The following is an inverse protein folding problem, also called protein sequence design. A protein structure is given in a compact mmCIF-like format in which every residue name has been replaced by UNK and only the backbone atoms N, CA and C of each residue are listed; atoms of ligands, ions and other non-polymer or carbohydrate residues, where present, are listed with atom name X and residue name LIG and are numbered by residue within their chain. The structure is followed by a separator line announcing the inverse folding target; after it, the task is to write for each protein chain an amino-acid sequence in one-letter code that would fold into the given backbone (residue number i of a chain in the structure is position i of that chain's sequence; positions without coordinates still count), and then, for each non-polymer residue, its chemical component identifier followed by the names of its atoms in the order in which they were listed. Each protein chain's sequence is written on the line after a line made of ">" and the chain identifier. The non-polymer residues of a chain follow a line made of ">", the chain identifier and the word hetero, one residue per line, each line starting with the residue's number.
data_IF_249961452673
#
_entry.id   IF_249961452673
#
_cell.length_a   1.000
_cell.length_b   1.000
_cell.length_c   1.000
_cell.angle_alpha   90.00
_cell.angle_beta   90.00
_cell.angle_gamma   90.00
#
_symmetry.space_group_name_H-M   'P 1'
#
loop_
_entity.id
_entity.type
_entity.pdbx_description
1 polymer ?
#
# COMPACT_ATOMS: atom_id res chain seq x y z
N UNK A 1 -35.39 6.37 14.93
CA UNK A 1 -34.31 6.40 14.00
C UNK A 1 -33.58 5.49 14.69
N UNK A 2 -32.71 4.24 14.65
CA UNK A 2 -31.75 3.57 14.50
C UNK A 2 -30.59 4.08 14.13
N UNK A 3 -29.89 4.55 14.99
CA UNK A 3 -28.35 4.43 14.87
C UNK A 3 -28.02 3.27 14.14
N UNK A 4 -27.64 2.79 13.32
CA UNK A 4 -26.52 1.78 12.76
C UNK A 4 -25.56 1.93 13.46
N UNK A 5 -24.97 1.23 15.36
CA UNK A 5 -23.70 1.26 15.52
C UNK A 5 -23.61 0.33 14.67
N UNK A 6 -22.11 0.77 14.11
CA UNK A 6 -21.34 -0.30 13.60
C UNK A 6 -20.63 -0.91 14.35
N UNK A 7 -20.72 -1.91 15.36
CA UNK A 7 -19.65 -1.92 16.54
C UNK A 7 -18.63 -2.86 15.97
N UNK A 8 -17.75 -1.85 15.09
CA UNK A 8 -16.17 -2.37 14.74
C UNK A 8 -15.41 -1.65 15.32
N UNK A 9 -14.26 -2.36 15.65
CA UNK A 9 -13.05 -1.45 15.58
C UNK A 9 -12.53 -1.12 14.49
N UNK A 10 -11.75 0.21 14.32
CA UNK A 10 -11.06 0.23 13.10
C UNK A 10 -10.40 -0.68 12.14
N UNK A 11 -9.76 -2.03 12.84
CA UNK A 11 -8.96 -2.79 12.52
C UNK A 11 -10.32 -3.68 11.63
N UNK A 12 -11.16 -4.27 12.48
CA UNK A 12 -12.70 -5.08 12.05
C UNK A 12 -13.21 -4.01 10.90
N UNK A 13 -13.55 -2.52 10.82
CA UNK A 13 -13.84 -2.08 10.00
C UNK A 13 -13.40 -2.67 8.35
N UNK A 14 -12.03 -2.17 8.29
CA UNK A 14 -11.25 -1.91 7.51
C UNK A 14 -10.72 -3.73 6.35
N UNK A 15 -10.89 -4.61 7.71
CA UNK A 15 -11.10 -5.80 7.40
C UNK A 15 -11.84 -6.23 6.63
N UNK A 16 -13.21 -5.94 7.26
CA UNK A 16 -14.52 -6.37 6.90
C UNK A 16 -14.84 -5.63 5.21
N UNK A 17 -14.58 -4.04 4.70
CA UNK A 17 -14.45 -3.71 4.21
C UNK A 17 -13.94 -4.52 2.71
N UNK A 18 -12.51 -4.70 3.09
CA UNK A 18 -11.67 -5.51 1.99
C UNK A 18 -12.65 -6.86 1.65
N UNK A 19 -12.66 -7.55 2.49
CA UNK A 19 -13.72 -8.78 2.31
C UNK A 19 -14.60 -8.70 1.72
N UNK A 20 -15.67 -7.65 1.88
CA UNK A 20 -16.98 -7.40 0.94
C UNK A 20 -16.38 -7.17 -0.03
N UNK A 21 -15.15 -6.17 -0.13
CA UNK A 21 -14.73 -5.98 -1.88
C UNK A 21 -14.47 -7.11 -3.00
N UNK A 22 -13.39 -7.90 -2.07
CA UNK A 22 -12.94 -9.40 -2.34
C UNK A 22 -14.18 -9.88 -2.99
N UNK A 23 -15.21 -9.81 -1.98
CA UNK A 23 -16.61 -10.86 -2.63
C UNK A 23 -17.37 -10.44 -3.53
N UNK A 24 -17.04 -8.99 -3.84
CA UNK A 24 -17.88 -8.24 -4.67
C UNK A 24 -19.28 -8.05 -4.46
N UNK A 25 -19.50 -7.34 -2.90
CA UNK A 25 -20.99 -7.08 -2.24
C UNK A 25 -21.17 -5.80 -2.13
N UNK A 26 -22.16 -5.09 -1.90
CA UNK A 26 -22.43 -3.92 -1.60
C UNK A 26 -21.59 -3.24 -0.67
N UNK A 27 -20.68 -2.33 -1.25
CA UNK A 27 -19.84 -1.24 -0.46
C UNK A 27 -20.34 -0.10 0.01
N UNK A 28 -20.81 0.27 -0.15
CA UNK A 28 -21.94 1.46 0.58
C UNK A 28 -22.21 1.67 1.89
N UNK A 29 -22.52 0.35 2.65
CA UNK A 29 -22.47 0.80 3.89
C UNK A 29 -20.98 0.94 4.51
N UNK A 30 -19.90 0.18 3.94
CA UNK A 30 -18.68 0.62 4.74
C UNK A 30 -18.38 1.82 4.39
N UNK A 31 -18.33 2.51 2.86
CA UNK A 31 -18.21 4.43 2.61
C UNK A 31 -18.84 4.71 3.34
N UNK A 32 -19.95 5.08 3.67
CA UNK A 32 -21.00 5.52 4.64
C UNK A 32 -20.65 6.04 6.11
N UNK A 33 -19.78 4.09 6.69
CA UNK A 33 -19.40 4.36 7.99
C UNK A 33 -17.45 5.22 8.17
N UNK A 34 -17.26 4.84 6.83
CA UNK A 34 -15.74 5.79 6.98
C UNK A 34 -15.57 7.40 6.44
N UNK A 35 -16.89 7.47 6.15
CA UNK A 35 -17.28 9.14 5.77
C UNK A 35 -17.68 9.99 7.27
N UNK A 36 -18.05 8.86 8.29
CA UNK A 36 -19.01 9.04 9.58
C UNK A 36 -17.65 9.12 10.18
N UNK A 37 -16.76 8.65 10.47
CA UNK A 37 -15.61 8.72 11.02
C UNK A 37 -15.69 9.99 11.52
N UNK A 38 -14.52 9.56 13.08
CA UNK A 38 -14.51 11.03 13.61
C UNK A 38 -12.78 10.91 13.69
N UNK A 39 -12.34 12.36 13.11
CA UNK A 39 -10.96 12.17 13.22
C UNK A 39 -9.87 12.38 14.16
N UNK A 40 -10.69 12.82 15.24
CA UNK A 40 -9.68 12.71 16.95
C UNK A 40 -10.03 11.02 17.10
N UNK A 41 -10.76 10.58 16.82
CA UNK A 41 -11.36 9.07 17.75
C UNK A 41 -9.94 8.43 16.29
N UNK A 42 -10.11 8.45 15.01
CA UNK A 42 -9.13 8.07 14.42
C UNK A 42 -8.04 7.74 14.65
N UNK A 43 -7.60 9.41 15.33
CA UNK A 43 -6.01 9.26 16.29
C UNK A 43 -5.61 8.73 17.71
N UNK A 44 -7.16 8.56 18.44
CA UNK A 44 -6.77 7.81 19.46
C UNK A 44 -6.99 6.75 19.44
N UNK A 45 -7.46 5.82 18.39
CA UNK A 45 -7.77 4.23 17.88
C UNK A 45 -6.67 3.95 17.41
N UNK A 46 -6.11 4.53 16.47
CA UNK A 46 -4.42 4.43 15.65
C UNK A 46 -2.94 4.90 16.52
N UNK A 47 -2.86 4.15 17.96
CA UNK A 47 -1.95 4.83 18.22
C UNK A 47 -0.21 4.19 17.83
N UNK A 48 -0.19 2.71 17.34
CA UNK A 48 0.78 2.21 17.17
C UNK A 48 0.77 1.98 15.47
N UNK A 49 2.20 1.60 15.14
CA UNK A 49 2.41 1.55 13.55
C UNK A 49 1.72 0.48 12.87
N UNK A 50 1.63 -0.45 13.67
CA UNK A 50 1.37 -1.98 13.54
C UNK A 50 -0.46 -1.45 13.07
N UNK A 51 -1.39 -0.89 13.86
CA UNK A 51 -2.67 -0.37 14.19
C UNK A 51 -2.66 0.48 12.97
N UNK A 52 -1.75 1.28 12.72
CA UNK A 52 -1.43 2.43 11.58
C UNK A 52 -1.47 1.62 10.20
N UNK A 53 -0.85 0.57 9.86
CA UNK A 53 -0.39 0.14 8.84
C UNK A 53 -1.36 -0.70 8.35
N UNK A 54 -2.08 -1.93 9.46
CA UNK A 54 -3.43 -2.80 9.54
C UNK A 54 -4.55 -1.79 8.40
N UNK A 55 -4.96 -0.68 9.31
CA UNK A 55 -6.28 0.41 8.74
C UNK A 55 -5.68 0.53 7.64
N UNK A 56 -4.65 1.16 7.17
CA UNK A 56 -4.24 1.99 6.01
C UNK A 56 -4.26 1.01 4.83
N UNK A 57 -3.32 0.00 5.23
CA UNK A 57 -3.44 -1.27 4.20
C UNK A 57 -4.50 -1.86 3.76
N UNK A 58 -5.32 -2.23 4.44
CA UNK A 58 -7.07 -2.80 4.37
C UNK A 58 -7.46 -1.63 3.86
N UNK A 59 -8.06 -1.01 4.09
CA UNK A 59 -8.46 0.49 3.37
C UNK A 59 -7.83 0.85 2.04
N UNK A 60 -6.84 0.53 1.88
CA UNK A 60 -6.45 0.99 0.59
C UNK A 60 -6.76 0.41 -0.43
N UNK A 61 -6.31 -0.87 -0.18
CA UNK A 61 -6.52 -1.95 -1.21
C UNK A 61 -8.29 -2.01 -1.25
N UNK A 62 -9.22 -2.06 -0.44
CA UNK A 62 -10.41 -1.53 -0.60
C UNK A 62 -11.00 -0.68 -1.36
N UNK A 63 -10.33 0.46 -1.30
CA UNK A 63 -10.90 1.67 -1.74
C UNK A 63 -10.44 1.62 -3.50
N UNK A 64 -9.27 1.04 -3.68
CA UNK A 64 -8.14 0.86 -4.83
C UNK A 64 -9.77 -0.22 -6.05
N UNK A 65 -10.21 -1.57 -5.01
CA UNK A 65 -10.82 -2.20 -5.66
C UNK A 65 -12.66 -1.89 -5.90
N UNK A 66 -12.43 -0.77 -4.78
CA UNK A 66 -13.95 -0.30 -5.05
C UNK A 66 -14.12 0.67 -6.64
N UNK A 67 -12.75 1.29 -6.37
CA UNK A 67 -12.62 2.52 -7.64
C UNK A 67 -12.34 2.00 -9.39
N UNK A 68 -11.83 0.71 -8.92
CA UNK A 68 -12.04 -0.33 -9.95
C UNK A 68 -13.02 -0.93 -10.73
N UNK A 69 -13.98 -1.28 -9.59
CA UNK A 69 -15.84 -1.26 -9.63
C UNK A 69 -16.43 -0.67 -10.55
N UNK A 70 -16.51 0.55 -9.75
CA UNK A 70 -17.05 1.76 -10.26
C UNK A 70 -16.89 2.14 -11.50
N UNK A 71 -15.56 1.92 -11.77
CA UNK A 71 -15.16 2.54 -13.02
C UNK A 71 -13.52 2.43 -13.78
N UNK A 72 -13.77 1.11 -14.43
CA UNK A 72 -12.61 0.48 -14.90
C UNK A 72 -12.35 1.68 -15.90
N UNK A 73 -12.43 2.71 -16.87
CA UNK A 73 -12.41 3.10 -17.44
C UNK A 73 -11.33 3.86 -17.02
N UNK A 74 -11.67 4.34 -15.83
CA UNK A 74 -11.27 6.05 -14.48
C UNK A 74 -9.64 5.59 -14.87
N UNK A 75 -9.09 4.18 -14.73
CA UNK A 75 -7.36 3.55 -14.52
C UNK A 75 -6.88 4.10 -16.02
N UNK A 76 -7.37 3.94 -16.38
CA UNK A 76 -6.70 5.02 -17.85
C UNK A 76 -5.89 5.87 -17.31
N UNK A 77 -6.54 6.48 -16.73
CA UNK A 77 -6.06 8.30 -16.16
C UNK A 77 -5.83 7.90 -14.81
N UNK A 78 -4.07 7.18 -15.32
CA UNK A 78 -4.18 6.87 -13.50
C UNK A 78 -3.39 8.15 -12.79
N UNK A 79 -2.88 9.23 -13.46
CA UNK A 79 -2.75 10.49 -12.41
C UNK A 79 -3.48 11.09 -11.66
N UNK A 80 -5.02 10.85 -12.40
CA UNK A 80 -6.41 11.15 -11.57
C UNK A 80 -6.80 10.04 -11.02
N UNK A 81 -6.51 8.89 -10.95
CA UNK A 81 -7.09 7.83 -10.48
C UNK A 81 -6.63 7.53 -9.10
N UNK A 82 -5.16 7.81 -8.66
CA UNK A 82 -4.59 7.74 -7.57
C UNK A 82 -4.74 9.25 -6.62
N UNK A 83 -4.59 10.33 -7.22
CA UNK A 83 -4.48 11.88 -6.82
C UNK A 83 -5.78 12.15 -6.47
N UNK A 84 -7.09 12.54 -7.37
CA UNK A 84 -8.12 13.30 -7.42
C UNK A 84 -9.16 12.76 -5.77
N UNK A 85 -9.48 13.46 -5.26
CA UNK A 85 -10.64 12.65 -3.42
C UNK A 85 -11.60 11.99 -4.48
N UNK A 86 -11.81 10.85 -4.36
CA UNK A 86 -12.78 9.81 -4.72
C UNK A 86 -13.49 9.45 -3.65
N UNK A 87 -13.13 9.77 -2.60
CA UNK A 87 -14.01 9.06 -1.36
C UNK A 87 -13.55 9.82 -0.14
N UNK A 88 -14.38 9.74 0.97
CA UNK A 88 -14.38 10.36 1.84
C UNK A 88 -14.03 9.77 3.13
N UNK A 89 -13.62 10.08 4.31
CA UNK A 89 -12.39 9.23 5.21
C UNK A 89 -12.91 11.06 6.37
N UNK A 90 -13.39 10.55 7.87
CA UNK A 90 -13.80 11.45 8.61
C UNK A 90 -14.54 12.50 8.15
N UNK A 91 -15.52 13.12 7.38
CA UNK A 91 -15.98 13.96 6.90
C UNK A 91 -14.82 14.49 5.77
N UNK A 92 -13.52 13.82 5.64
CA UNK A 92 -12.49 14.87 4.66
C UNK A 92 -12.37 14.34 3.50
N UNK A 93 -12.50 15.03 2.18
CA UNK A 93 -11.96 14.04 1.02
C UNK A 93 -10.50 13.82 0.65
N UNK A 94 -10.68 12.09 0.59
CA UNK A 94 -9.22 11.34 0.50
C UNK A 94 -9.09 11.18 -1.42
N UNK A 95 -7.82 10.81 -1.26
CA UNK A 95 -7.00 9.87 -2.56
C UNK A 95 -6.29 8.68 -2.08
N UNK A 96 -6.41 8.27 -2.68
CA UNK A 96 -5.03 6.76 -2.60
C UNK A 96 -3.71 7.17 -2.31
N UNK A 97 -3.70 8.39 -2.98
CA UNK A 97 -2.19 9.54 -2.68
C UNK A 97 -1.86 10.07 -1.61
N UNK A 98 -3.27 10.25 -1.01
CA UNK A 98 -2.79 10.75 0.52
C UNK A 98 -2.98 9.43 1.39
N UNK A 99 -3.28 8.34 1.16
CA UNK A 99 -2.96 7.17 2.40
C UNK A 99 -1.64 6.31 1.81
N UNK A 100 -1.12 6.64 0.76
CA UNK A 100 0.42 5.96 0.31
C UNK A 100 1.28 7.24 0.69
N UNK A 101 1.50 7.95 0.10
CA UNK A 101 2.79 9.43 0.27
C UNK A 101 2.13 10.13 1.41
N UNK A 102 0.85 10.50 1.40
CA UNK A 102 0.63 11.42 3.06
C UNK A 102 0.81 10.42 4.34
N UNK A 103 -0.06 9.46 4.31
CA UNK A 103 0.12 8.65 6.08
C UNK A 103 0.98 7.93 5.80
N UNK A 104 1.50 6.65 5.30
CA UNK A 104 1.94 5.77 5.24
C UNK A 104 3.64 5.66 5.08
N UNK A 105 3.94 6.75 3.92
CA UNK A 105 5.22 7.02 3.49
C UNK A 105 5.39 8.83 4.20
N UNK A 106 4.82 8.95 5.44
CA UNK A 106 5.02 10.20 6.36
C UNK A 106 5.15 11.04 5.43
N UNK A 107 4.02 11.83 4.12
CA UNK A 107 4.39 13.21 3.47
C UNK A 107 5.36 13.07 2.65
N UNK A 108 5.89 12.22 1.83
CA UNK A 108 6.76 11.66 1.06
C UNK A 108 6.15 12.31 -0.06
N UNK A 109 6.95 13.70 -0.74
CA UNK A 109 6.93 13.64 -2.49
C UNK A 109 6.34 12.58 -2.80
N UNK A 110 5.62 12.30 -4.09
CA UNK A 110 5.17 11.53 -5.24
C UNK A 110 6.27 11.33 -5.87
N UNK A 111 6.89 12.33 -6.92
CA UNK A 111 7.89 12.38 -7.63
C UNK A 111 9.72 12.18 -6.94
N UNK A 112 9.93 12.36 -6.08
CA UNK A 112 10.96 12.43 -5.41
C UNK A 112 11.53 11.20 -5.69
N UNK A 113 11.41 10.06 -6.28
CA UNK A 113 11.74 8.67 -5.90
C UNK A 113 12.01 8.20 -4.21
N UNK A 114 10.98 8.87 -3.32
CA UNK A 114 11.19 9.05 -1.68
C UNK A 114 12.22 9.72 -1.05
N UNK A 115 13.10 10.46 -1.88
CA UNK A 115 14.06 11.13 -1.19
C UNK A 115 13.63 12.04 -0.38
N UNK A 116 12.92 12.82 -1.04
CA UNK A 116 12.12 14.55 0.05
C UNK A 116 10.53 14.25 0.21
N UNK A 117 10.69 15.01 0.94
CA UNK A 117 9.16 15.27 1.93
C UNK A 117 8.63 16.17 1.18
N UNK A 118 6.87 15.85 1.16
CA UNK A 118 6.29 17.44 0.50
C UNK A 118 6.79 18.47 1.17
N UNK A 119 7.04 20.29 1.00
CA UNK A 119 7.04 20.84 1.35
C UNK A 119 6.43 21.57 2.47
N UNK A 120 5.29 21.22 2.63
CA UNK A 120 3.68 21.31 3.45
C UNK A 120 2.52 20.17 3.37
N UNK A 121 2.80 19.66 4.88
CA UNK A 121 1.85 18.41 5.17
C UNK A 121 0.84 19.26 6.38
N UNK A 122 -1.01 18.98 5.68
CA UNK A 122 -1.62 19.50 6.63
C UNK A 122 -1.33 18.68 8.31
N UNK A 123 -1.62 19.66 9.07
CA UNK A 123 -1.94 18.39 10.78
C UNK A 123 -2.12 17.83 11.10
N UNK A 124 -3.70 17.58 10.20
CA UNK A 124 -4.23 16.20 10.82
C UNK A 124 -3.34 14.64 9.97
N UNK A 125 -3.07 15.08 8.65
CA UNK A 125 -2.41 14.02 8.05
C UNK A 125 -0.85 13.77 8.75
N UNK A 126 -0.28 14.44 9.68
CA UNK A 126 1.30 14.67 10.32
C UNK A 126 0.55 13.67 11.67
N UNK A 127 -0.73 14.18 12.14
CA UNK A 127 -1.21 13.20 13.23
C UNK A 127 -1.17 11.56 13.03
N UNK A 128 -1.64 11.32 11.55
CA UNK A 128 -1.87 10.00 10.95
C UNK A 128 -1.17 9.42 10.61
N UNK A 129 0.53 9.59 10.75
CA UNK A 129 1.71 9.41 10.11
C UNK A 129 2.22 8.36 10.65
N UNK A 130 2.27 7.11 10.36
CA UNK A 130 3.32 6.08 10.36
C UNK A 130 4.55 6.67 11.87
N UNK A 131 5.12 6.38 12.75
CA UNK A 131 6.76 6.83 13.24
C UNK A 131 7.72 6.70 12.70
N UNK A 132 7.65 5.33 11.34
CA UNK A 132 8.75 5.33 10.80
C UNK A 132 8.43 4.45 9.70
N UNK A 133 9.33 5.35 8.67
CA UNK A 133 8.87 4.69 6.87
C UNK A 133 9.19 3.14 6.89
N UNK A 134 8.46 2.48 6.22
CA UNK A 134 8.40 0.79 5.93
C UNK A 134 8.52 0.61 4.70
N UNK A 135 9.42 -0.10 3.77
CA UNK A 135 9.95 0.03 2.94
C UNK A 135 8.44 -1.62 2.13
N UNK A 136 8.41 -1.88 2.99
CA UNK A 136 7.95 -3.27 2.78
C UNK A 136 6.43 -2.98 2.52
N UNK A 137 5.12 -1.74 3.08
CA UNK A 137 4.44 -0.82 2.26
C UNK A 137 4.45 -1.58 1.04
N UNK A 138 4.98 -1.01 0.27
CA UNK A 138 5.33 -1.17 -1.67
C UNK A 138 4.92 -2.86 -2.13
N UNK A 139 5.17 -3.67 -0.58
CA UNK A 139 4.72 -5.46 -1.09
C UNK A 139 3.37 -5.52 -0.28
N UNK A 140 2.70 -4.34 0.20
CA UNK A 140 1.73 -4.75 0.50
C UNK A 140 0.34 -4.02 0.14
N UNK A 141 0.74 -2.68 -0.20
CA UNK A 141 -0.20 -1.94 -1.31
C UNK A 141 -0.37 -2.27 -3.14
N UNK A 142 -1.68 -2.46 -3.13
CA UNK A 142 -2.03 -2.94 -4.45
C UNK A 142 -2.79 -2.01 -5.40
N UNK A 143 -1.76 -1.25 -6.70
CA UNK A 143 -2.92 -0.13 -7.35
C UNK A 143 -3.32 -1.02 -8.17
N UNK A 144 -3.84 -2.12 -8.44
CA UNK A 144 -5.07 -2.59 -9.42
C UNK A 144 -4.17 -2.99 -10.63
N UNK A 145 -2.80 -2.73 -10.78
CA UNK A 145 -1.97 -3.61 -11.95
C UNK A 145 -1.77 -5.18 -11.78
N UNK A 146 -1.25 -5.85 -13.30
CA UNK A 146 -0.44 -7.48 -13.09
C UNK A 146 0.18 -7.36 -12.46
N UNK A 147 1.76 -6.23 -12.55
CA UNK A 147 2.60 -5.78 -11.70
C UNK A 147 2.94 -5.91 -10.15
N UNK A 148 1.18 -5.41 -9.71
CA UNK A 148 1.25 -5.19 -8.15
C UNK A 148 1.18 -6.38 -6.91
N UNK A 149 2.08 -6.49 -6.23
CA UNK A 149 2.12 -7.44 -5.46
C UNK A 149 0.49 -7.87 -4.58
N UNK A 150 0.06 -8.90 -4.63
CA UNK A 150 -1.49 -9.77 -4.62
C UNK A 150 -2.17 -8.85 -3.21
N UNK A 151 -3.26 -8.59 -3.40
CA UNK A 151 -3.85 -7.83 -2.10
C UNK A 151 -3.86 -8.71 -0.79
N UNK A 152 -3.08 -8.95 -0.02
CA UNK A 152 -3.78 -9.76 1.17
C UNK A 152 -4.19 -9.21 2.84
N UNK A 153 -5.02 -9.93 3.78
CA UNK A 153 -5.54 -8.85 4.33
C UNK A 153 -5.02 -8.79 5.81
N UNK A 154 -4.44 -7.64 6.47
CA UNK A 154 -3.50 -7.32 7.35
C UNK A 154 -4.28 -7.17 8.53
N UNK A 155 -3.31 -7.96 9.90
CA UNK A 155 -4.32 -7.83 11.07
C UNK A 155 -2.88 -7.01 12.23
N UNK A 156 -3.29 -6.06 13.12
CA UNK A 156 -2.37 -5.44 14.04
C UNK A 156 -1.30 -6.26 14.76
N UNK A 157 -1.61 -7.57 15.12
CA UNK A 157 -0.92 -8.01 15.98
C UNK A 157 0.14 -9.14 15.44
N UNK A 158 -0.34 -9.88 14.12
CA UNK A 158 0.52 -10.58 13.05
C UNK A 158 1.35 -9.51 11.85
N UNK A 159 1.16 -8.63 11.81
CA UNK A 159 1.58 -7.65 10.40
C UNK A 159 2.98 -7.47 10.10
N UNK A 160 3.62 -7.62 11.57
CA UNK A 160 4.92 -7.67 11.19
C UNK A 160 5.19 -8.90 9.99
N UNK A 161 5.08 -9.98 10.56
CA UNK A 161 5.27 -11.19 10.04
C UNK A 161 4.36 -11.23 8.85
N UNK A 162 3.22 -11.01 8.53
CA UNK A 162 2.54 -10.66 7.46
C UNK A 162 3.49 -9.87 6.23
N UNK A 163 4.27 -8.65 6.52
CA UNK A 163 5.14 -7.77 5.56
C UNK A 163 5.63 -8.97 5.51
N UNK A 164 6.28 -9.39 6.29
CA UNK A 164 7.73 -10.20 5.95
C UNK A 164 7.31 -11.23 4.55
N UNK A 165 6.42 -12.12 5.08
CA UNK A 165 5.61 -13.03 4.17
C UNK A 165 5.24 -12.16 3.03
N UNK A 166 4.32 -11.20 2.93
CA UNK A 166 4.14 -10.80 1.89
C UNK A 166 5.57 -10.03 0.41
N UNK A 167 6.60 -9.45 1.40
CA UNK A 167 7.95 -9.38 0.79
C UNK A 167 8.53 -10.30 0.63
N UNK A 168 8.52 -11.84 0.98
CA UNK A 168 9.30 -12.91 0.78
C UNK A 168 8.71 -13.15 -0.91
N UNK A 169 7.02 -13.37 -0.68
CA UNK A 169 6.72 -13.71 -1.83
C UNK A 169 6.54 -12.87 -3.15
N UNK A 170 6.59 -11.57 -2.71
CA UNK A 170 6.52 -10.62 -4.25
C UNK A 170 7.82 -10.65 -4.86
N UNK A 171 8.85 -10.83 -3.97
CA UNK A 171 10.41 -10.82 -4.67
C UNK A 171 10.52 -12.21 -5.17
N UNK A 172 10.45 -13.17 -4.66
CA UNK A 172 10.51 -14.20 -5.13
C UNK A 172 10.17 -14.51 -6.53
N UNK A 173 8.72 -14.21 -7.11
CA UNK A 173 7.51 -14.12 -7.87
C UNK A 173 8.35 -12.83 -9.26
N UNK A 174 8.93 -11.63 -8.42
CA UNK A 174 9.36 -10.77 -9.53
C UNK A 174 10.89 -10.79 -9.69
N UNK A 175 11.73 -11.26 -8.73
CA UNK A 175 12.69 -10.57 -8.79
C UNK A 175 13.65 -12.22 -9.84
N UNK A 176 14.14 -11.28 -10.85
CA UNK A 176 15.23 -12.83 -11.58
C UNK A 176 17.09 -12.39 -11.46
N UNK A 177 17.62 -13.57 -11.36
CA UNK A 177 18.90 -12.94 -11.58
C UNK A 177 19.84 -14.17 -12.53
N UNK A 178 20.34 -13.87 -13.47
CA UNK A 178 21.13 -13.87 -14.14
C UNK A 178 22.34 -14.16 -14.24
N UNK A 179 22.73 -15.20 -13.63
CA UNK A 179 24.22 -15.74 -13.18
C UNK A 179 25.15 -15.37 -14.16
N UNK A 180 25.13 -15.38 -15.11
CA UNK A 180 25.78 -15.61 -16.01
C UNK A 180 26.21 -14.33 -16.62
N UNK A 181 25.77 -13.09 -16.66
CA UNK A 181 25.43 -11.62 -16.78
C UNK A 181 25.73 -10.52 -15.21
N UNK A 182 25.85 -11.55 -13.99
CA UNK A 182 25.82 -10.95 -12.81
C UNK A 182 24.87 -9.69 -12.92
N UNK A 183 23.72 -10.20 -13.25
CA UNK A 183 22.98 -8.95 -12.99
C UNK A 183 21.62 -9.34 -12.72
N UNK A 184 21.06 -8.67 -11.75
CA UNK A 184 19.80 -8.64 -11.12
C UNK A 184 18.75 -8.22 -11.50
N UNK A 185 17.44 -7.75 -12.30
CA UNK A 185 16.79 -7.40 -12.15
C UNK A 185 15.33 -7.17 -11.58
N UNK A 186 14.84 -5.82 -10.85
CA UNK A 186 14.01 -5.86 -9.87
C UNK A 186 12.96 -5.27 -10.73
N UNK A 187 11.59 -5.34 -10.15
CA UNK A 187 10.40 -4.61 -10.40
C UNK A 187 10.72 -3.12 -10.29
N UNK A 188 9.75 -2.48 -10.87
CA UNK A 188 10.19 -0.87 -11.35
C UNK A 188 10.16 -0.19 -9.83
N UNK A 189 9.10 -0.57 -8.69
CA UNK A 189 9.00 -0.71 -7.77
C UNK A 189 10.25 -0.11 -6.95
N UNK A 190 11.00 -0.48 -7.02
CA UNK A 190 12.59 -0.22 -6.33
C UNK A 190 13.01 0.91 -6.82
N UNK A 191 12.46 1.07 -8.25
CA UNK A 191 13.38 2.42 -8.86
C UNK A 191 12.57 3.57 -8.49
N UNK A 192 11.01 3.63 -8.34
CA UNK A 192 10.10 4.32 -7.98
C UNK A 192 10.33 5.35 -6.62
N UNK A 193 10.40 4.02 -6.32
CA UNK A 193 10.79 4.67 -4.73
C UNK A 193 11.99 4.26 -3.76
N UNK A 194 13.48 4.50 -5.09
CA UNK A 194 14.50 4.46 -4.68
C UNK A 194 14.97 4.78 -2.79
N UNK A 195 14.36 6.05 -2.55
CA UNK A 195 14.54 6.42 -1.58
C UNK A 195 14.13 5.93 -0.07
N UNK A 196 13.07 5.13 -0.46
CA UNK A 196 12.37 3.84 0.58
C UNK A 196 13.32 3.06 0.88
N UNK A 197 13.76 2.38 -0.17
CA UNK A 197 14.70 0.90 -0.01
C UNK A 197 15.65 1.62 -0.36
N UNK A 198 16.47 2.78 0.00
CA UNK A 198 17.66 2.80 0.15
C UNK A 198 18.71 2.89 -0.84
N UNK A 199 19.82 2.82 -0.74
CA UNK A 199 21.17 2.95 -1.73
C UNK A 199 21.21 0.94 -2.03
N UNK A 200 22.17 0.67 -3.37
CA UNK A 200 22.27 -0.59 -4.11
C UNK A 200 22.36 -1.33 -2.44
N UNK A 201 23.26 -1.26 -2.02
CA UNK A 201 23.60 -1.66 -0.47
C UNK A 201 22.49 -2.38 -0.18
N UNK A 202 21.83 -1.35 0.59
CA UNK A 202 20.38 -2.16 1.12
C UNK A 202 19.49 -2.50 0.37
N UNK A 203 19.25 -2.40 -1.05
CA UNK A 203 19.41 -3.51 -2.02
C UNK A 203 19.53 -4.75 -1.83
N UNK A 204 20.37 -5.03 -1.92
CA UNK A 204 20.95 -6.43 -2.14
C UNK A 204 20.80 -6.94 -0.74
N UNK A 205 21.18 -5.94 0.31
CA UNK A 205 20.74 -6.66 2.20
C UNK A 205 19.17 -7.26 2.06
N UNK A 206 18.23 -6.41 1.13
CA UNK A 206 17.12 -6.86 1.66
C UNK A 206 16.94 -8.14 0.24
N UNK A 207 17.76 -8.48 -0.66
CA UNK A 207 17.14 -9.67 -1.15
C UNK A 207 18.03 -10.51 -0.92
N UNK A 208 19.05 -10.46 0.07
CA UNK A 208 19.90 -11.25 0.83
C UNK A 208 19.26 -11.64 2.33
N UNK A 209 18.38 -10.99 2.47
CA UNK A 209 17.23 -11.00 3.56
C UNK A 209 15.92 -12.30 3.67
N UNK A 210 15.89 -12.21 2.60
CA UNK A 210 14.73 -12.59 1.58
C UNK A 210 15.23 -13.69 1.31
N UNK A 211 16.59 -14.30 1.08
CA UNK A 211 16.88 -15.43 0.68
C UNK A 211 16.65 -15.44 -1.31
N UNK A 212 16.69 -14.47 -1.82
CA UNK A 212 16.52 -14.23 -3.37
C UNK A 212 17.75 -14.22 -3.80
N UNK A 213 18.96 -13.64 -3.29
CA UNK A 213 20.54 -13.66 -3.68
C UNK A 213 21.13 -14.41 -2.50
N UNK A 214 22.21 -15.11 -2.79
CA UNK A 214 23.32 -15.98 -1.71
C UNK A 214 23.96 -14.69 -0.97
N UNK A 215 24.78 -14.33 -0.07
CA UNK A 215 25.17 -13.57 0.77
C UNK A 215 26.09 -13.06 0.22
N UNK A 216 27.26 -14.03 -0.43
CA UNK A 216 28.34 -13.80 -0.91
C UNK A 216 28.34 -12.88 -2.72
N UNK A 217 26.86 -13.16 -3.19
CA UNK A 217 26.95 -12.61 -4.92
C UNK A 217 26.09 -10.69 -4.47
N UNK A 218 27.40 -10.15 -5.21
CA UNK A 218 26.88 -8.61 -4.99
C UNK A 218 26.86 -8.45 -7.08
N UNK A 219 25.54 -8.93 -7.34
CA UNK A 219 25.32 -8.34 -8.88
C UNK A 219 25.23 -6.87 -9.06
N UNK A 220 25.09 -6.65 -10.17
CA UNK A 220 24.56 -5.37 -11.08
C UNK A 220 23.33 -5.17 -10.80
N UNK A 221 22.74 -4.03 -10.89
CA UNK A 221 21.15 -4.07 -10.77
C UNK A 221 20.63 -3.44 -12.02
N UNK A 222 19.82 -4.56 -12.29
CA UNK A 222 18.36 -3.36 -13.75
C UNK A 222 17.46 -3.55 -13.20
N UNK A 223 16.55 -2.89 -14.03
CA UNK A 223 14.64 -2.54 -13.49
C UNK A 223 14.10 -3.05 -14.76
N UNK A 224 13.11 -3.90 -14.21
CA UNK A 224 11.65 -4.23 -15.22
C UNK A 224 11.15 -3.69 -15.72
N UNK A 225 9.94 -3.55 -17.01
CA UNK A 225 9.64 -3.09 -17.50
C UNK A 225 7.86 -3.07 -16.02
N UNK A 226 7.11 -2.15 -16.00
CA UNK A 226 6.20 -2.33 -15.20
C UNK A 226 4.76 -2.12 -16.28
N UNK A 227 3.82 -3.46 -15.86
CA UNK A 227 3.17 -4.09 -16.32
C UNK A 227 1.86 -3.03 -15.59
N UNK A 228 1.25 -2.26 -16.19
CA UNK A 228 -0.17 -1.52 -16.12
C UNK A 228 -1.56 -1.74 -16.38
N UNK A 229 -1.46 -3.05 -17.55
CA UNK A 229 -2.87 -3.54 -16.73
C UNK A 229 -3.64 -4.02 -16.07
N UNK A 230 -4.84 -3.79 -15.87
CA UNK A 230 -6.04 -4.12 -14.73
C UNK A 230 -5.82 -5.43 -14.31
N UNK A 231 -5.35 -6.26 -13.32
CA UNK A 231 -5.07 -7.33 -12.98
C UNK A 231 -6.42 -8.05 -12.94
N UNK A 232 -6.69 -9.18 -13.42
CA UNK A 232 -8.31 -10.60 -13.10
C UNK A 232 -7.83 -10.68 -12.09
N UNK A 233 -7.00 -11.27 -11.23
CA UNK A 233 -6.43 -11.54 -10.14
C UNK A 233 -5.89 -11.31 -9.23
N UNK A 234 -6.62 -9.66 -8.50
CA UNK A 234 -5.61 -8.29 -7.50
C UNK A 234 -5.47 -9.90 -6.16
N UNK A 235 -5.79 -10.93 -5.85
CA UNK A 235 -5.56 -11.34 -4.44
C UNK A 235 -4.24 -12.41 -4.64
N UNK A 236 -4.08 -12.91 -6.01
CA UNK A 236 -3.04 -14.17 -6.51
C UNK A 236 -4.28 -14.97 -7.09
N UNK A 237 -3.38 -15.89 -7.54
CA UNK A 237 -4.36 -17.31 -7.97
C UNK A 237 -4.19 -18.14 -7.13
#
# INVERSE_FOLDING_TARGET
>A
MSEDYLPYTLESLSTTFLEAAKQNKNLVPFVNAYERLDLEKLQIDLQTDEEKKCFWFNSYNAFTLLLLQRNSGSYGNRSSFFKDKHFTIAAMPFSLDDIEHGILRRGKHKYSLGYFNKIWSPSWERKLWVKELDYRIHFALNCGANSCPPIKFYNSEKIQVQLDLASASYLEAEVEFDKKQNMVFLPAIFKWYAGDFGNTSEILFILKKYKILLPEVMPDISYKTYDWEVSAHPFGN
#
